data_IF_785916056552
#
_entry.id   IF_785916056552
#
_cell.length_a   1.000
_cell.length_b   1.000
_cell.length_c   1.000
_cell.angle_alpha   90.00
_cell.angle_beta   90.00
_cell.angle_gamma   90.00
#
_symmetry.space_group_name_H-M   'P 1'
#
loop_
_entity.id
_entity.type
_entity.pdbx_description
1 polymer ?
#
# COMPACT_ATOMS: atom_id res chain seq x y z
N UNK A 1 -21.93 18.30 -41.04
CA UNK A 1 -23.28 18.21 -39.75
C UNK A 1 -23.15 16.35 -39.41
N UNK A 2 -22.73 15.66 -38.90
CA UNK A 2 -23.38 14.85 -37.87
C UNK A 2 -22.53 14.27 -37.23
N UNK A 3 -22.76 14.19 -35.95
CA UNK A 3 -21.34 14.19 -34.69
C UNK A 3 -21.58 12.01 -34.43
N UNK A 4 -20.74 11.84 -34.35
CA UNK A 4 -20.68 10.00 -33.75
C UNK A 4 -20.38 10.49 -32.35
N UNK A 5 -21.58 9.66 -31.68
CA UNK A 5 -21.69 10.13 -30.25
C UNK A 5 -20.71 9.00 -29.34
N UNK A 6 -19.78 9.92 -28.35
CA UNK A 6 -19.20 9.23 -27.07
C UNK A 6 -20.14 7.85 -26.62
N UNK A 7 -19.17 6.48 -26.85
CA UNK A 7 -19.86 5.49 -25.61
C UNK A 7 -18.80 5.43 -24.31
N UNK A 8 -20.02 6.71 -23.69
CA UNK A 8 -19.64 6.42 -22.54
C UNK A 8 -18.69 4.96 -21.68
N UNK A 9 -17.49 4.84 -21.41
CA UNK A 9 -17.26 3.66 -20.55
C UNK A 9 -17.74 3.84 -19.60
N UNK A 10 -18.83 2.65 -19.06
CA UNK A 10 -19.12 2.37 -17.90
C UNK A 10 -18.33 2.29 -16.85
N UNK A 11 -18.93 3.03 -15.40
CA UNK A 11 -18.12 2.70 -14.41
C UNK A 11 -17.93 1.68 -13.80
N UNK A 12 -16.39 1.22 -13.62
CA UNK A 12 -15.74 0.20 -12.76
C UNK A 12 -15.96 0.44 -11.73
N UNK A 13 -17.15 -0.16 -10.77
CA UNK A 13 -17.70 -0.18 -9.51
C UNK A 13 -16.52 -1.77 -9.12
N UNK A 14 -15.45 -0.55 -8.18
CA UNK A 14 -14.39 -1.31 -7.88
C UNK A 14 -14.69 -2.00 -6.21
N UNK A 15 -15.61 -3.17 -5.81
CA UNK A 15 -16.07 -3.67 -4.58
C UNK A 15 -14.88 -4.66 -4.43
N UNK A 16 -14.00 -4.25 -3.63
CA UNK A 16 -13.33 -4.80 -2.51
C UNK A 16 -14.35 -5.02 -1.40
N UNK A 17 -15.77 -5.09 -1.32
CA UNK A 17 -16.49 -5.01 -0.27
C UNK A 17 -16.43 -5.94 0.96
N UNK A 18 -15.52 -5.24 2.12
CA UNK A 18 -15.47 -5.10 2.98
C UNK A 18 -15.82 -4.29 4.17
N UNK A 19 -16.98 -3.81 4.42
CA UNK A 19 -17.77 -2.66 4.70
C UNK A 19 -19.49 -2.31 3.97
N UNK A 20 -20.12 -3.25 4.77
CA UNK A 20 -21.27 -3.01 5.17
C UNK A 20 -22.52 -2.35 3.51
N UNK A 21 -21.80 -2.23 2.26
CA UNK A 21 -22.64 -2.19 0.80
C UNK A 21 -22.27 -0.47 1.14
N UNK A 22 -21.66 0.34 2.18
CA UNK A 22 -21.61 1.73 2.50
C UNK A 22 -21.19 2.17 0.76
N UNK A 23 -21.80 2.61 -0.12
CA UNK A 23 -20.98 3.34 -1.07
C UNK A 23 -19.86 4.52 -0.77
N UNK A 24 -18.75 4.02 -0.81
CA UNK A 24 -17.50 5.25 -0.92
C UNK A 24 -17.81 6.69 -0.65
N UNK A 25 -18.11 7.64 0.15
CA UNK A 25 -18.11 9.44 -0.37
C UNK A 25 -16.69 9.24 -1.55
N UNK A 26 -16.94 10.43 -2.14
CA UNK A 26 -16.33 10.84 -3.49
C UNK A 26 -15.94 12.05 -2.58
N UNK A 27 -14.37 12.40 -2.50
CA UNK A 27 -13.70 13.76 -2.31
C UNK A 27 -13.30 14.48 -3.55
N UNK A 28 -13.40 15.95 -3.03
CA UNK A 28 -13.06 16.70 -4.37
C UNK A 28 -11.06 16.99 -3.66
N UNK A 29 -10.56 17.10 -4.81
CA UNK A 29 -8.45 17.39 -4.20
C UNK A 29 -8.19 17.76 -3.04
N UNK A 30 -8.85 18.61 -2.68
CA UNK A 30 -8.88 19.41 -1.39
C UNK A 30 -9.89 19.23 -0.47
N UNK A 31 -10.78 18.74 -0.27
CA UNK A 31 -11.75 18.49 0.24
C UNK A 31 -11.23 17.32 1.44
N UNK A 32 -11.52 18.02 3.22
CA UNK A 32 -10.92 17.49 4.00
C UNK A 32 -12.80 17.19 5.26
N UNK A 33 -12.60 16.04 5.57
CA UNK A 33 -14.00 16.02 6.44
C UNK A 33 -13.30 16.23 7.53
N UNK A 34 -13.82 16.90 8.42
CA UNK A 34 -13.50 17.14 10.26
C UNK A 34 -13.42 16.08 10.99
N UNK A 35 -14.49 15.31 11.34
CA UNK A 35 -15.16 13.84 11.68
C UNK A 35 -13.91 12.80 11.31
N UNK A 36 -13.50 12.75 10.04
CA UNK A 36 -12.65 12.01 9.44
C UNK A 36 -11.44 12.28 9.32
N UNK A 37 -10.29 12.39 10.06
CA UNK A 37 -9.34 13.39 10.05
C UNK A 37 -8.23 12.71 9.49
N UNK A 38 -7.94 11.00 8.81
CA UNK A 38 -7.70 10.60 7.98
C UNK A 38 -7.77 10.75 6.67
N UNK A 39 -8.67 11.85 6.17
CA UNK A 39 -8.89 12.95 4.97
C UNK A 39 -7.97 13.72 5.56
N UNK A 40 -7.14 14.71 5.92
CA UNK A 40 -6.41 15.30 5.91
C UNK A 40 -5.34 15.51 5.01
N UNK A 41 -5.51 16.89 4.12
CA UNK A 41 -4.63 16.81 3.03
C UNK A 41 -2.74 17.10 3.70
N UNK A 42 -2.78 17.40 5.07
CA UNK A 42 -1.44 17.59 5.24
C UNK A 42 -0.55 15.84 4.72
N UNK A 43 -1.37 15.03 5.46
CA UNK A 43 -0.73 13.82 5.87
C UNK A 43 -0.45 13.29 4.17
N UNK A 44 -0.49 13.69 3.14
CA UNK A 44 -0.88 13.14 1.90
C UNK A 44 0.88 13.93 1.60
N UNK A 45 1.67 14.99 2.20
CA UNK A 45 2.92 15.48 1.84
C UNK A 45 3.82 14.62 2.61
N UNK A 46 3.39 13.83 4.09
CA UNK A 46 4.18 13.39 4.52
C UNK A 46 4.13 11.53 3.95
N UNK A 47 2.90 11.17 3.48
CA UNK A 47 2.63 10.13 3.12
C UNK A 47 3.49 9.92 1.09
N UNK A 48 3.68 10.69 0.71
CA UNK A 48 4.86 11.07 -0.40
C UNK A 48 6.17 11.19 -0.05
N UNK A 49 6.41 12.15 1.14
CA UNK A 49 7.45 11.77 1.20
C UNK A 49 8.42 10.44 2.39
N UNK A 50 7.45 9.52 2.35
CA UNK A 50 7.92 7.98 2.90
C UNK A 50 7.64 7.40 1.79
N UNK A 51 6.94 7.52 0.77
CA UNK A 51 6.72 6.43 0.04
C UNK A 51 7.86 6.91 -1.45
N UNK A 52 8.30 8.19 -1.84
CA UNK A 52 9.52 8.46 -1.62
C UNK A 52 11.00 7.73 -1.46
N UNK A 53 11.23 7.89 0.08
CA UNK A 53 12.09 7.12 0.60
C UNK A 53 11.87 5.90 0.75
N UNK A 54 10.92 5.33 0.96
CA UNK A 54 10.58 3.68 0.41
C UNK A 54 11.45 3.24 -0.82
N UNK A 55 11.30 4.14 -2.08
CA UNK A 55 11.61 4.50 -3.50
C UNK A 55 13.37 3.87 -2.87
N UNK A 56 13.63 4.73 -2.48
CA UNK A 56 14.99 5.04 -2.51
C UNK A 56 16.02 3.86 -2.45
N UNK A 57 15.14 2.95 -1.18
CA UNK A 57 15.54 1.65 -0.89
C UNK A 57 15.67 0.78 -2.22
N UNK A 58 14.48 0.82 -2.08
CA UNK A 58 14.53 -0.36 -3.44
C UNK A 58 15.64 0.13 -4.83
N UNK A 59 15.33 1.22 -5.43
CA UNK A 59 16.67 2.06 -6.29
C UNK A 59 17.85 1.37 -5.99
N UNK A 60 18.43 1.53 -4.68
CA UNK A 60 19.33 1.05 -3.99
C UNK A 60 19.92 -0.21 -4.21
N UNK A 61 18.71 -0.93 -3.91
CA UNK A 61 18.63 -2.28 -4.00
C UNK A 61 18.74 -2.66 -5.51
N UNK A 62 17.75 -2.44 -6.76
CA UNK A 62 17.88 -2.97 -7.77
C UNK A 62 19.12 -2.37 -8.35
N UNK A 63 19.85 -1.41 -8.28
CA UNK A 63 20.96 -0.75 -9.13
C UNK A 63 22.28 -1.45 -8.64
N UNK A 64 22.53 -1.81 -7.32
CA UNK A 64 23.67 -2.88 -6.45
C UNK A 64 23.51 -4.23 -7.24
N UNK A 65 22.29 -4.68 -6.98
CA UNK A 65 21.81 -6.17 -8.01
C UNK A 65 22.21 -5.86 -8.93
N UNK A 66 22.39 -5.51 -10.47
CA UNK A 66 22.53 -5.29 -11.01
C UNK A 66 23.99 -5.12 -11.85
N UNK A 67 24.64 -4.76 -10.40
CA UNK A 67 26.35 -4.95 -11.03
C UNK A 67 26.66 -5.83 -10.24
N UNK A 68 25.83 -6.78 -9.38
CA UNK A 68 26.49 -7.94 -8.93
C UNK A 68 26.98 -7.38 -7.45
N UNK A 69 26.99 -6.35 -7.04
CA UNK A 69 27.51 -5.19 -5.80
C UNK A 69 26.48 -6.11 -4.36
N UNK A 70 25.68 -6.98 -4.84
CA UNK A 70 24.42 -7.82 -3.64
C UNK A 70 24.22 -8.56 -4.23
N UNK A 71 24.36 -10.27 -3.31
CA UNK A 71 23.36 -11.33 -3.77
C UNK A 71 21.77 -10.86 -3.44
N UNK A 72 21.04 -10.64 -3.80
CA UNK A 72 19.72 -10.57 -4.07
C UNK A 72 18.90 -10.97 -4.29
N UNK A 73 18.01 -12.32 -3.15
CA UNK A 73 17.51 -13.14 -3.58
C UNK A 73 16.10 -12.57 -3.87
N UNK A 74 15.33 -13.59 -5.51
CA UNK A 74 14.13 -12.99 -5.11
C UNK A 74 12.72 -13.94 -3.89
N UNK A 75 12.21 -13.19 -3.38
CA UNK A 75 11.24 -13.31 -2.48
C UNK A 75 11.90 -13.78 -0.88
N UNK A 76 13.57 -13.23 -0.94
CA UNK A 76 13.85 -13.60 0.50
C UNK A 76 13.70 -11.92 1.07
N UNK A 77 13.20 -12.16 2.00
CA UNK A 77 13.20 -10.88 2.74
C UNK A 77 14.42 -10.42 3.11
N UNK A 78 14.80 -9.04 2.84
CA UNK A 78 16.39 -8.62 3.55
C UNK A 78 15.55 -7.55 4.47
N UNK A 79 15.67 -7.52 5.59
CA UNK A 79 15.35 -7.22 6.74
C UNK A 79 16.72 -6.11 7.44
N UNK A 80 16.53 -4.92 7.76
CA UNK A 80 17.42 -3.90 8.74
C UNK A 80 16.54 -2.81 9.57
N UNK A 81 17.56 -2.50 10.41
CA UNK A 81 16.53 -1.56 11.31
C UNK A 81 16.88 0.40 11.45
N UNK A 82 16.48 1.45 11.34
CA UNK A 82 17.45 2.45 11.37
C UNK A 82 16.63 3.28 13.00
N UNK A 83 17.28 3.53 14.00
CA UNK A 83 16.88 3.93 15.21
C UNK A 83 15.82 3.15 15.61
N UNK A 84 16.58 1.34 15.76
CA UNK A 84 15.19 0.59 16.60
C UNK A 84 14.30 0.10 15.13
N UNK A 85 13.45 0.65 14.45
CA UNK A 85 12.31 0.91 14.15
C UNK A 85 12.99 -0.18 12.58
N UNK A 86 12.01 -1.74 12.66
CA UNK A 86 12.27 -2.61 11.11
C UNK A 86 11.73 -1.91 9.98
N UNK A 87 12.46 -2.47 9.20
CA UNK A 87 12.37 -2.19 7.73
C UNK A 87 12.75 -3.59 6.97
N UNK A 88 11.78 -3.91 6.44
CA UNK A 88 11.53 -4.97 5.42
C UNK A 88 11.61 -4.29 3.77
N UNK A 89 12.31 -4.94 2.81
CA UNK A 89 12.39 -5.23 1.35
C UNK A 89 12.74 -6.89 1.03
N UNK A 90 11.44 -6.68 0.15
CA UNK A 90 11.20 -8.10 -0.66
C UNK A 90 11.68 -7.73 -2.15
N UNK A 91 12.81 -7.91 -2.82
CA UNK A 91 12.71 -8.08 -4.52
C UNK A 91 11.80 -9.53 -4.69
N UNK A 92 10.46 -9.08 -5.60
CA UNK A 92 10.00 -10.35 -6.34
C UNK A 92 10.31 -10.52 -7.72
N UNK A 93 10.96 -9.19 -8.43
CA UNK A 93 11.38 -9.46 -9.95
C UNK A 93 12.43 -8.57 -10.31
N UNK A 94 13.61 -9.22 -9.66
CA UNK A 94 14.62 -7.97 -10.27
C UNK A 94 15.02 -7.83 -11.13
N UNK A 95 14.83 -8.50 -12.57
CA UNK A 95 14.52 -7.95 -14.09
C UNK A 95 13.61 -7.11 -13.93
N UNK A 96 12.19 -6.79 -13.56
CA UNK A 96 11.09 -6.06 -13.76
C UNK A 96 11.79 -4.42 -13.30
N UNK A 97 12.55 -4.61 -11.94
CA UNK A 97 13.19 -3.57 -11.04
C UNK A 97 13.94 -2.83 -12.11
N UNK A 98 14.68 -3.27 -12.69
CA UNK A 98 15.46 -2.77 -13.92
C UNK A 98 15.60 -2.76 -15.46
N UNK A 99 14.49 -3.34 -16.02
CA UNK A 99 13.66 -2.72 -17.20
C UNK A 99 13.32 -1.81 -17.51
N UNK A 100 13.24 -0.25 -16.46
CA UNK A 100 12.96 1.02 -16.62
C UNK A 100 11.59 1.43 -17.52
N UNK A 101 10.65 0.21 -17.39
CA UNK A 101 9.28 -0.12 -17.43
C UNK A 101 8.03 0.54 -16.41
N UNK A 102 7.54 1.47 -16.74
CA UNK A 102 6.28 2.37 -15.68
C UNK A 102 6.25 1.25 -14.79
N UNK A 103 5.71 1.28 -13.70
CA UNK A 103 5.42 0.25 -12.84
C UNK A 103 3.73 1.33 -11.88
N UNK A 104 3.04 0.23 -11.66
CA UNK A 104 1.90 0.53 -10.66
C UNK A 104 2.49 0.58 -9.28
N UNK A 105 1.89 1.40 -8.52
CA UNK A 105 2.40 1.42 -7.44
C UNK A 105 1.09 1.26 -6.21
N UNK A 106 1.18 1.12 -5.23
CA UNK A 106 0.48 0.80 -4.06
C UNK A 106 0.97 1.18 -2.82
N UNK A 107 0.51 2.76 -2.20
CA UNK A 107 1.31 2.86 -0.88
C UNK A 107 -0.21 2.60 0.57
N UNK A 108 0.46 2.14 1.44
CA UNK A 108 -0.65 1.55 2.31
C UNK A 108 0.07 2.23 3.48
N UNK A 109 -0.87 2.94 3.78
CA UNK A 109 -0.53 3.73 5.68
C UNK A 109 -1.65 3.78 6.90
N UNK A 110 -1.61 3.01 7.52
CA UNK A 110 -1.88 2.73 8.63
C UNK A 110 -2.06 3.47 9.50
N UNK A 111 -2.53 4.38 10.12
CA UNK A 111 -2.89 4.53 11.84
C UNK A 111 -2.76 3.35 13.11
N UNK A 112 -1.64 3.37 13.46
CA UNK A 112 -2.17 1.83 14.18
C UNK A 112 -2.36 1.83 15.74
N UNK A 113 -3.12 1.31 16.45
CA UNK A 113 -4.08 1.31 17.33
C UNK A 113 -2.51 0.87 18.83
N UNK A 114 -3.06 2.10 19.62
CA UNK A 114 -2.02 1.62 20.41
C UNK A 114 -2.41 -0.08 21.38
N UNK A 115 -1.36 -0.42 21.76
CA UNK A 115 -1.73 -1.29 22.74
C UNK A 115 -2.58 -1.53 23.48
N UNK A 116 -3.12 -0.56 24.29
CA UNK A 116 -3.98 -0.56 25.08
C UNK A 116 -5.54 -0.43 24.51
N UNK A 117 -5.25 -0.59 23.58
CA UNK A 117 -6.94 -0.26 22.51
C UNK A 117 -6.59 -2.01 22.01
N UNK A 118 -5.77 -2.47 21.93
CA UNK A 118 -5.60 -3.82 21.54
C UNK A 118 -6.41 -5.00 22.39
N UNK A 119 -6.94 -5.53 22.47
CA UNK A 119 -7.43 -7.04 23.15
C UNK A 119 -6.49 -8.10 22.42
N UNK A 120 -4.79 -7.66 22.57
CA UNK A 120 -4.10 -8.82 22.04
C UNK A 120 -3.16 -9.40 23.66
N UNK A 121 -3.25 -10.64 23.81
CA UNK A 121 -2.82 -10.95 24.80
C UNK A 121 -0.83 -10.73 24.52
N UNK A 122 -0.22 -10.66 25.20
CA UNK A 122 1.22 -10.15 25.63
C UNK A 122 2.08 -11.04 24.18
N UNK A 123 2.54 -10.84 23.41
CA UNK A 123 3.50 -12.13 22.48
C UNK A 123 3.98 -11.25 21.52
N UNK A 124 4.41 -12.20 20.11
CA UNK A 124 4.67 -11.42 18.82
C UNK A 124 3.75 -10.50 18.28
N UNK A 125 4.30 -9.36 17.87
CA UNK A 125 3.64 -8.33 16.84
C UNK A 125 3.17 -8.85 16.00
N UNK A 126 1.54 -9.14 16.00
CA UNK A 126 0.95 -9.39 14.92
C UNK A 126 1.23 -9.54 13.54
N UNK A 127 1.36 -7.77 13.00
CA UNK A 127 2.02 -7.56 12.24
C UNK A 127 3.17 -8.50 11.56
N UNK A 128 3.87 -8.89 12.24
CA UNK A 128 5.08 -9.43 11.94
C UNK A 128 4.70 -10.99 11.33
N UNK A 129 4.04 -11.98 12.13
CA UNK A 129 3.02 -12.73 11.49
C UNK A 129 2.92 -12.76 9.94
N UNK A 130 1.82 -11.68 9.83
CA UNK A 130 1.17 -11.48 8.42
C UNK A 130 1.97 -11.04 7.74
N UNK A 131 3.09 -10.07 8.17
CA UNK A 131 3.91 -9.90 7.18
C UNK A 131 5.15 -10.84 6.16
N UNK A 132 5.02 -11.94 7.23
CA UNK A 132 5.81 -13.34 6.55
C UNK A 132 5.18 -14.16 6.05
N UNK A 133 3.49 -13.93 6.40
CA UNK A 133 2.75 -14.81 5.57
C UNK A 133 2.39 -14.38 4.62
N UNK A 134 2.05 -12.69 4.14
CA UNK A 134 1.81 -12.70 2.78
C UNK A 134 2.84 -12.26 1.77
N UNK A 135 4.29 -12.01 2.46
CA UNK A 135 5.83 -12.33 1.46
C UNK A 135 5.84 -14.12 0.68
N UNK A 136 5.44 -14.62 1.91
CA UNK A 136 5.52 -16.48 1.29
C UNK A 136 4.51 -16.70 0.10
N UNK A 137 3.50 -15.69 -0.15
CA UNK A 137 2.56 -15.86 -1.07
C UNK A 137 2.95 -14.98 -2.42
N UNK A 138 3.65 -14.11 -2.12
CA UNK A 138 4.27 -13.44 -3.96
C UNK A 138 4.87 -14.26 -4.66
N UNK A 139 5.26 -15.24 -4.68
CA UNK A 139 6.12 -16.69 -5.55
C UNK A 139 4.80 -16.98 -6.71
N UNK A 140 3.29 -16.79 -6.10
CA UNK A 140 2.70 -17.22 -6.65
C UNK A 140 1.80 -15.98 -7.69
N UNK A 141 2.34 -15.10 -7.15
CA UNK A 141 1.58 -13.26 -7.89
C UNK A 141 2.80 -12.57 -8.87
N UNK A 142 3.21 -13.11 -10.14
CA UNK A 142 4.65 -12.34 -10.62
C UNK A 142 4.06 -10.97 -11.24
N UNK A 143 3.01 -10.84 -10.42
CA UNK A 143 2.93 -9.33 -11.15
C UNK A 143 3.62 -8.23 -9.97
N UNK A 144 3.65 -8.43 -9.00
CA UNK A 144 4.63 -7.78 -7.88
C UNK A 144 5.77 -7.48 -7.85
N UNK A 145 6.86 -6.51 -8.22
CA UNK A 145 7.79 -6.42 -8.78
C UNK A 145 8.48 -6.30 -7.17
N UNK A 146 8.20 -5.69 -6.22
CA UNK A 146 8.44 -5.57 -4.85
C UNK A 146 7.92 -5.21 -3.88
N UNK A 147 7.77 -5.72 -2.51
CA UNK A 147 7.15 -5.22 -1.62
C UNK A 147 8.04 -4.62 -0.49
N UNK A 148 7.77 -3.52 0.44
CA UNK A 148 8.64 -2.58 1.15
C UNK A 148 7.54 -2.35 2.55
N UNK A 149 8.13 -2.50 3.62
CA UNK A 149 7.53 -2.01 4.82
C UNK A 149 8.49 -1.68 5.40
N UNK A 150 8.02 -0.09 6.47
CA UNK A 150 9.01 0.21 7.43
C UNK A 150 7.66 0.85 8.64
N UNK A 151 8.19 0.31 9.75
CA UNK A 151 7.83 0.60 10.92
C UNK A 151 8.10 2.17 10.96
N UNK A 152 7.16 3.34 11.64
CA UNK A 152 7.76 4.66 12.16
C UNK A 152 7.71 4.45 13.82
N UNK A 153 7.62 5.54 14.23
CA UNK A 153 7.47 6.32 15.79
C UNK A 153 5.77 6.47 16.10
N UNK A 154 5.71 5.96 16.97
CA UNK A 154 4.17 5.98 17.26
C UNK A 154 3.23 4.87 16.72
N UNK A 155 4.37 3.85 16.15
CA UNK A 155 3.31 2.47 15.86
C UNK A 155 2.72 2.97 14.34
N UNK A 156 3.01 3.49 13.55
CA UNK A 156 2.47 3.67 12.71
C UNK A 156 3.06 2.86 11.33
N UNK A 157 2.71 2.39 10.36
CA UNK A 157 3.28 1.41 9.22
C UNK A 157 3.03 1.90 7.82
N UNK A 158 3.89 1.68 7.03
CA UNK A 158 3.63 2.18 5.66
C UNK A 158 4.14 1.07 5.19
N UNK A 159 3.43 0.75 3.60
CA UNK A 159 3.99 -0.44 2.76
C UNK A 159 3.81 0.37 1.79
N UNK A 160 4.84 0.20 0.69
CA UNK A 160 5.32 0.41 -0.68
C UNK A 160 5.10 -0.82 -1.71
N UNK A 161 4.41 -1.11 -2.47
CA UNK A 161 3.99 -2.18 -3.19
C UNK A 161 4.16 -1.98 -4.73
N UNK A 162 5.32 -2.47 -5.45
CA UNK A 162 5.38 -1.81 -7.11
C UNK A 162 4.73 -3.19 -7.89
N UNK A 163 4.27 -3.17 -8.86
CA UNK A 163 3.27 -4.00 -9.76
C UNK A 163 3.77 -3.53 -11.49
N UNK A 164 4.10 -4.77 -11.91
CA UNK A 164 4.39 -5.05 -13.20
C UNK A 164 2.84 -4.43 -13.81
N UNK A 165 1.77 -4.68 -13.38
CA UNK A 165 0.45 -5.08 -13.81
C UNK A 165 -0.22 -4.10 -13.07
N UNK A 166 -1.51 -3.28 -13.79
CA UNK A 166 -2.43 -2.51 -12.63
C UNK A 166 -2.67 -3.22 -11.14
N UNK A 167 -2.67 -2.79 -10.48
CA UNK A 167 -2.86 -3.08 -9.09
C UNK A 167 -4.37 -3.86 -8.89
N UNK A 168 -5.58 -3.17 -9.70
CA UNK A 168 -6.63 -3.22 -9.29
C UNK A 168 -6.72 -5.15 -10.26
N UNK A 169 -5.80 -5.49 -11.30
CA UNK A 169 -6.08 -6.47 -12.40
C UNK A 169 -5.14 -7.86 -11.14
N UNK A 170 -5.17 -7.56 -9.87
CA UNK A 170 -3.79 -8.75 -9.19
C UNK A 170 -4.71 -9.77 -8.72
N UNK A 171 -5.02 -10.80 -8.72
CA UNK A 171 -5.18 -12.19 -8.22
C UNK A 171 -5.14 -12.31 -6.69
N UNK A 172 -3.60 -11.81 -6.41
CA UNK A 172 -3.24 -11.50 -4.98
C UNK A 172 -4.45 -11.04 -4.29
N UNK A 173 -4.74 -9.98 -4.43
CA UNK A 173 -5.81 -9.23 -3.41
C UNK A 173 -7.32 -10.17 -3.22
N UNK A 174 -7.76 -11.32 -3.87
CA UNK A 174 -8.53 -12.69 -3.91
C UNK A 174 -7.85 -13.37 -2.94
N UNK A 175 -6.78 -13.36 -2.63
CA UNK A 175 -5.90 -14.80 -1.23
C UNK A 175 -6.72 -14.78 -0.18
N UNK A 176 -6.58 -15.84 0.59
CA UNK A 176 -7.20 -16.14 1.18
C UNK A 176 -6.15 -15.57 2.45
N UNK A 177 -4.90 -15.48 2.54
CA UNK A 177 -4.13 -14.03 3.44
C UNK A 177 -3.97 -13.50 3.39
N UNK A 178 -4.28 -12.59 1.86
CA UNK A 178 -4.78 -11.17 2.17
C UNK A 178 -6.22 -10.47 2.33
N UNK A 179 -6.67 -12.01 2.70
CA UNK A 179 -8.43 -11.38 2.62
C UNK A 179 -8.04 -11.36 4.43
N UNK A 180 -7.27 -12.12 4.95
CA UNK A 180 -7.02 -12.69 6.26
C UNK A 180 -6.62 -11.25 6.75
N UNK A 181 -5.98 -10.17 5.92
CA UNK A 181 -5.15 -9.47 6.35
C UNK A 181 -6.06 -7.77 6.36
N UNK A 182 -6.67 -8.18 5.54
CA UNK A 182 -7.86 -7.00 5.57
C UNK A 182 -9.02 -6.92 6.25
N UNK A 183 -9.13 -8.66 7.04
CA UNK A 183 -9.64 -8.55 8.30
C UNK A 183 -9.82 -8.37 9.61
N UNK A 184 -8.08 -8.40 9.53
CA UNK A 184 -7.47 -8.00 11.00
C UNK A 184 -6.84 -6.33 10.83
N UNK A 185 -7.34 -5.51 10.00
CA UNK A 185 -7.23 -3.84 9.33
C UNK A 185 -7.38 -3.32 11.05
N UNK A 186 -9.27 -3.60 11.50
CA UNK A 186 -9.87 -3.28 12.10
C UNK A 186 -9.09 -3.42 13.69
N UNK A 187 -8.77 -4.30 13.81
CA UNK A 187 -7.60 -4.83 14.76
C UNK A 187 -6.76 -3.95 15.13
N UNK A 188 -6.15 -3.85 13.92
CA UNK A 188 -4.55 -3.11 14.23
C UNK A 188 -4.68 -1.88 14.01
N UNK A 189 -5.49 -1.15 12.90
CA UNK A 189 -5.73 0.01 12.62
C UNK A 189 -6.73 1.12 13.13
N UNK A 190 -7.04 2.02 12.88
CA UNK A 190 -7.78 3.08 13.50
C UNK A 190 -8.63 3.67 12.30
N UNK A 191 -7.60 3.99 11.29
CA UNK A 191 -8.03 4.33 9.73
C UNK A 191 -6.60 3.70 8.95
N UNK A 192 -7.22 3.57 7.36
CA UNK A 192 -6.13 3.42 6.66
C UNK A 192 -6.17 3.83 5.40
N UNK A 193 -4.96 4.50 5.10
CA UNK A 193 -4.92 5.38 3.35
C UNK A 193 -4.39 4.13 2.63
N UNK A 194 -4.82 4.11 1.67
CA UNK A 194 -4.86 3.28 0.25
C UNK A 194 -4.46 4.26 -0.92
N UNK A 195 -3.11 4.42 -1.19
CA UNK A 195 -2.62 5.24 -2.67
C UNK A 195 -2.19 4.33 -3.35
N UNK A 196 -3.07 4.50 -4.57
CA UNK A 196 -2.69 3.92 -6.37
C UNK A 196 -1.74 4.87 -7.00
N UNK A 197 -0.91 4.67 -7.48
CA UNK A 197 -0.05 5.70 -7.94
C UNK A 197 0.79 4.80 -9.53
N UNK A 198 1.07 6.05 -10.31
CA UNK A 198 2.49 5.23 -10.88
C UNK A 198 4.04 5.89 -10.67
N UNK A 199 4.72 5.14 -10.94
CA UNK A 199 5.83 5.36 -11.44
C UNK A 199 7.08 5.43 -13.01
N UNK A 200 6.44 6.46 -13.14
CA UNK A 200 6.69 6.44 -15.02
C UNK A 200 8.57 6.14 -14.96
N UNK A 201 8.88 5.47 -16.17
CA UNK A 201 10.42 4.82 -16.48
C UNK A 201 10.91 3.89 -15.40
N UNK A 202 10.02 3.08 -14.05
CA UNK A 202 10.33 2.61 -13.59
C UNK A 202 11.07 3.34 -12.50
N UNK A 203 11.60 1.82 -11.93
CA UNK A 203 13.15 2.26 -10.42
C UNK A 203 13.98 2.86 -11.00
N UNK A 204 14.44 2.84 -11.90
CA UNK A 204 16.04 3.30 -12.86
C UNK A 204 15.68 4.66 -12.96
N UNK A 205 14.68 5.07 -13.47
CA UNK A 205 14.06 6.66 -13.54
C UNK A 205 14.30 7.37 -12.19
N UNK A 206 14.50 8.46 -13.01
CA UNK A 206 14.73 9.89 -11.51
C UNK A 206 13.25 10.38 -11.39
N UNK A 207 12.40 9.61 -11.80
CA UNK A 207 10.84 10.14 -11.90
C UNK A 207 9.95 10.40 -10.44
N UNK A 208 8.89 10.58 -10.40
CA UNK A 208 8.75 10.66 -8.26
C UNK A 208 7.37 9.78 -8.56
N UNK A 209 6.61 8.85 -7.74
CA UNK A 209 5.70 8.20 -7.49
C UNK A 209 4.51 9.35 -7.87
N UNK A 210 3.76 9.49 -8.57
CA UNK A 210 2.54 10.58 -8.91
C UNK A 210 1.29 9.51 -8.63
N UNK A 211 0.65 9.39 -7.16
CA UNK A 211 -0.58 9.37 -6.86
C UNK A 211 -1.78 9.57 -7.91
N UNK A 212 -2.61 9.39 -7.96
CA UNK A 212 -3.70 9.58 -8.65
C UNK A 212 -5.05 9.12 -8.23
N UNK A 213 -5.09 8.43 -7.27
CA UNK A 213 -5.83 7.91 -5.99
C UNK A 213 -5.84 7.27 -4.39
N UNK A 214 -6.42 7.76 -4.20
CA UNK A 214 -6.64 7.38 -2.27
C UNK A 214 -7.59 6.68 -1.83
N UNK A 215 -7.84 5.55 -1.48
CA UNK A 215 -8.73 4.91 -0.65
C UNK A 215 -8.98 5.01 1.00
N UNK A 216 -10.28 5.62 1.21
CA UNK A 216 -9.92 5.99 2.90
C UNK A 216 -10.82 4.64 3.35
N UNK A 217 -10.26 4.29 4.72
CA UNK A 217 -10.99 3.13 5.73
C UNK A 217 -11.16 3.92 7.24
N UNK A 218 -12.06 4.35 7.65
CA UNK A 218 -11.86 4.76 9.13
C UNK A 218 -13.02 3.57 10.03
N UNK A 219 -12.35 3.15 11.02
CA UNK A 219 -13.14 2.12 11.37
C UNK A 219 -13.30 2.49 12.84
N UNK A 220 -13.10 3.84 12.75
CA UNK A 220 -13.70 5.15 13.97
C UNK A 220 -12.65 4.14 15.53
N UNK A 221 -13.17 4.53 16.85
CA UNK A 221 -12.86 4.06 18.05
C UNK A 221 -12.98 2.77 18.60
N UNK A 222 -13.42 2.12 17.83
CA UNK A 222 -14.08 0.45 18.14
C UNK A 222 -13.16 -0.38 17.55
N UNK A 223 -12.71 -1.37 18.63
CA UNK A 223 -11.58 -2.16 17.92
C UNK A 223 -12.41 -3.33 16.91
N UNK A 224 -11.96 -3.86 16.28
CA UNK A 224 -12.32 -5.30 15.92
C UNK A 224 -14.16 -4.93 14.98
N UNK A 225 -14.12 -4.02 14.28
CA UNK A 225 -15.43 -3.18 13.79
C UNK A 225 -15.64 -3.18 12.78
N UNK A 226 -16.20 -3.40 11.81
CA UNK A 226 -16.68 -2.80 10.21
C UNK A 226 -16.07 -1.42 10.10
N UNK A 227 -15.38 -1.18 8.94
CA UNK A 227 -15.24 0.65 9.13
C UNK A 227 -16.76 1.42 9.04
N UNK A 228 -16.92 2.71 9.69
CA UNK A 228 -17.89 3.67 10.19
C UNK A 228 -17.78 4.22 8.90
N UNK A 229 -16.54 4.56 8.03
CA UNK A 229 -16.89 5.50 6.90
C UNK A 229 -16.16 4.59 6.36
N UNK A 230 -15.88 5.16 4.49
CA UNK A 230 -15.04 4.45 3.59
C UNK A 230 -14.88 6.23 2.57
N UNK A 231 -14.09 6.24 1.72
CA UNK A 231 -14.20 7.31 0.65
C UNK A 231 -13.04 6.74 -0.37
N UNK A 232 -13.16 7.76 -1.66
CA UNK A 232 -12.19 7.90 -2.42
C UNK A 232 -11.90 9.38 -2.97
N UNK A 233 -10.68 9.35 -3.19
CA UNK A 233 -9.93 10.88 -3.79
C UNK A 233 -9.58 10.63 -5.11
N UNK A 234 -9.84 11.59 -6.09
CA UNK A 234 -9.31 11.45 -7.03
C UNK A 234 -8.24 12.48 -7.55
N UNK A 235 -7.31 12.36 -8.47
CA UNK A 235 -6.78 13.67 -9.21
C UNK A 235 -6.79 13.60 -10.68
#
# INVERSE_FOLDING_TARGET
>A
VQQAWSARKTPLVDSAAVGNGLEPVLLGPEEVVEDHPCTDTSLYTVDRGLLAYMLQDVRGLARRAAVGAVDAVEYEPIIWHVHGLKRRLVPCDLGRLVDSQDLEVVGFFGSRRLESERELGPGDDPIDSLDVRLTQEFHRYPGIASYSTIEMVDGFWANLVLHSLPSDAEDWRGSEVHRGAVRMSPILYRDVRIHNGRLPGGVDSRNEISIYRTKYWDYGPVTDAEPTWTAIREW
#
